data_IF_527504505263
#
_entry.id   IF_527504505263
#
_cell.length_a   1.000
_cell.length_b   1.000
_cell.length_c   1.000
_cell.angle_alpha   90.00
_cell.angle_beta   90.00
_cell.angle_gamma   90.00
#
_symmetry.space_group_name_H-M   'P 1'
#
loop_
_entity.id
_entity.type
_entity.pdbx_description
1 polymer ?
#
# COMPACT_ATOMS: atom_id res chain seq x y z
N UNK A 1 17.75 -49.25 48.00
CA UNK A 1 18.57 -48.19 48.07
C UNK A 1 18.97 -48.25 46.78
N UNK A 2 18.13 -47.75 45.89
CA UNK A 2 19.47 -47.13 44.43
C UNK A 2 20.30 -46.40 44.72
N UNK A 3 21.38 -46.54 44.40
CA UNK A 3 22.51 -45.59 44.41
C UNK A 3 22.29 -44.69 43.77
N UNK A 4 22.40 -43.16 44.26
CA UNK A 4 22.15 -41.77 43.90
C UNK A 4 23.21 -41.84 42.40
N UNK A 5 23.81 -42.45 41.98
CA UNK A 5 24.19 -42.36 40.33
C UNK A 5 23.55 -43.51 38.88
N UNK A 6 22.57 -43.73 39.92
CA UNK A 6 22.03 -44.23 38.62
C UNK A 6 20.04 -43.58 38.71
N UNK A 7 20.20 -43.20 39.75
CA UNK A 7 18.52 -42.22 39.82
C UNK A 7 18.45 -40.95 38.65
N UNK A 8 19.56 -40.36 38.69
CA UNK A 8 20.17 -38.78 37.58
C UNK A 8 19.46 -39.42 36.06
N UNK A 9 20.00 -40.12 35.80
CA UNK A 9 19.57 -40.45 34.32
C UNK A 9 17.98 -40.82 34.74
N UNK A 10 17.20 -41.74 34.99
CA UNK A 10 16.24 -41.85 35.42
C UNK A 10 15.36 -40.31 35.60
N UNK A 11 15.56 -39.65 36.49
CA UNK A 11 15.06 -38.37 36.54
C UNK A 11 15.07 -37.48 35.53
N UNK A 12 16.34 -37.82 34.54
CA UNK A 12 16.12 -37.12 33.24
C UNK A 12 15.10 -37.44 32.03
N UNK A 13 15.37 -38.77 31.66
CA UNK A 13 14.42 -39.55 31.22
C UNK A 13 13.09 -39.34 31.36
N UNK A 14 12.52 -39.24 32.81
CA UNK A 14 11.03 -39.30 32.88
C UNK A 14 10.63 -37.56 32.60
N UNK A 15 11.70 -36.25 32.91
CA UNK A 15 11.35 -35.27 32.69
C UNK A 15 11.51 -34.67 31.26
N UNK A 16 12.09 -35.52 30.08
CA UNK A 16 11.96 -35.87 28.85
C UNK A 16 10.89 -36.19 28.59
N UNK A 17 10.08 -37.22 29.02
CA UNK A 17 8.88 -37.70 28.77
C UNK A 17 7.96 -37.03 29.21
N UNK A 18 8.15 -36.41 30.73
CA UNK A 18 6.88 -35.12 30.87
C UNK A 18 7.18 -34.32 30.16
N UNK A 19 8.32 -33.36 29.27
CA UNK A 19 8.04 -32.45 28.08
C UNK A 19 7.04 -32.70 27.03
N UNK A 20 7.61 -34.24 26.74
CA UNK A 20 7.09 -34.81 25.50
C UNK A 20 5.49 -35.31 25.65
N UNK A 21 4.82 -35.24 26.79
CA UNK A 21 4.19 -35.32 26.99
C UNK A 21 3.05 -34.25 27.55
N UNK A 22 3.82 -32.92 27.51
CA UNK A 22 3.08 -31.51 27.69
C UNK A 22 3.27 -31.15 26.22
N UNK A 23 4.18 -31.54 25.46
CA UNK A 23 4.19 -30.74 24.17
C UNK A 23 2.91 -31.58 23.30
N UNK A 24 2.39 -32.94 23.07
CA UNK A 24 1.66 -33.66 22.77
C UNK A 24 0.18 -32.86 23.55
N UNK A 25 0.16 -32.83 24.51
CA UNK A 25 -0.92 -32.51 24.97
C UNK A 25 -1.04 -30.73 24.45
N UNK A 26 -0.22 -29.73 24.21
CA UNK A 26 -0.54 -28.43 23.94
C UNK A 26 -0.69 -28.69 22.64
N UNK A 27 -0.35 -29.53 21.39
CA UNK A 27 -0.60 -30.18 20.28
C UNK A 27 -1.90 -30.41 20.11
N UNK A 28 -1.94 -31.52 20.88
CA UNK A 28 -3.92 -32.15 21.05
C UNK A 28 -4.74 -30.73 21.31
N UNK A 29 -4.44 -30.03 21.97
CA UNK A 29 -5.43 -28.75 22.05
C UNK A 29 -5.58 -28.20 20.90
N UNK A 30 -4.48 -27.78 19.98
CA UNK A 30 -4.60 -27.22 19.00
C UNK A 30 -4.81 -27.99 17.82
N UNK A 31 -4.88 -28.91 17.54
CA UNK A 31 -5.78 -30.04 16.97
C UNK A 31 -7.19 -29.25 17.12
N UNK A 32 -7.39 -29.91 17.80
CA UNK A 32 -8.83 -29.43 18.39
C UNK A 32 -9.46 -28.17 18.32
N UNK A 33 -8.72 -26.65 18.02
CA UNK A 33 -8.65 -25.41 17.35
C UNK A 33 -8.96 -25.30 16.08
N UNK A 34 -8.20 -26.34 15.29
CA UNK A 34 -7.85 -26.17 14.06
C UNK A 34 -9.09 -27.08 13.11
N UNK A 35 -10.08 -27.95 14.20
CA UNK A 35 -11.49 -28.49 13.77
C UNK A 35 -12.70 -27.58 13.97
N UNK A 36 -12.27 -26.36 15.18
CA UNK A 36 -13.28 -25.13 15.20
C UNK A 36 -13.33 -24.35 14.07
N UNK A 37 -12.35 -24.04 13.45
CA UNK A 37 -11.86 -22.90 12.60
C UNK A 37 -12.25 -23.84 11.16
N UNK A 38 -13.34 -23.73 10.32
CA UNK A 38 -13.62 -24.99 9.59
C UNK A 38 -12.64 -24.28 8.24
N UNK A 39 -11.59 -24.87 8.14
CA UNK A 39 -10.44 -25.59 7.33
C UNK A 39 -10.89 -26.89 6.74
N UNK A 40 -11.04 -26.90 5.29
CA UNK A 40 -11.98 -28.06 4.97
C UNK A 40 -11.19 -29.45 5.10
N UNK A 41 -12.07 -30.56 5.71
CA UNK A 41 -11.90 -31.98 5.41
C UNK A 41 -11.20 -31.89 4.34
N UNK A 42 -9.96 -33.11 4.54
CA UNK A 42 -9.57 -33.79 3.61
C UNK A 42 -10.46 -35.05 3.05
N UNK A 43 -10.53 -34.88 1.89
CA UNK A 43 -11.84 -36.04 1.03
C UNK A 43 -10.95 -37.41 0.93
N UNK A 44 -11.57 -38.19 1.89
CA UNK A 44 -11.83 -39.30 2.04
C UNK A 44 -12.11 -40.03 0.94
N UNK A 45 -11.63 -40.84 -0.21
CA UNK A 45 -12.53 -41.33 -0.83
C UNK A 45 -13.43 -41.84 -0.43
N UNK A 46 -14.79 -42.13 -1.74
CA UNK A 46 -16.09 -43.16 -0.87
C UNK A 46 -15.74 -44.69 -1.43
N UNK A 47 -16.53 -45.20 -0.54
CA UNK A 47 -16.61 -46.43 -0.92
C UNK A 47 -18.43 -46.61 -0.40
N UNK A 48 -19.02 -47.41 -1.02
CA UNK A 48 -21.00 -47.33 -1.30
C UNK A 48 -20.93 -48.36 0.26
N UNK A 49 -22.27 -47.88 1.42
CA UNK A 49 -22.67 -48.68 1.85
C UNK A 49 -23.93 -47.68 2.41
N UNK A 50 -25.10 -47.74 1.69
CA UNK A 50 -26.82 -47.71 2.93
C UNK A 50 -27.26 -46.92 3.93
N UNK A 51 -28.35 -46.35 3.87
CA UNK A 51 -28.75 -44.93 4.37
C UNK A 51 -29.61 -45.60 5.81
N UNK A 52 -28.99 -45.10 6.80
CA UNK A 52 -29.54 -44.42 7.66
C UNK A 52 -29.76 -43.45 8.18
N UNK A 53 -31.28 -43.34 8.05
CA UNK A 53 -32.20 -41.38 8.39
C UNK A 53 -31.59 -42.10 10.08
N UNK A 54 -30.71 -41.00 10.87
CA UNK A 54 -30.99 -40.06 11.80
C UNK A 54 -31.54 -38.46 11.45
N UNK A 55 -32.76 -38.47 12.35
CA UNK A 55 -33.78 -37.26 11.93
C UNK A 55 -32.72 -36.35 13.06
N UNK A 56 -31.43 -35.73 13.35
CA UNK A 56 -31.35 -34.64 13.91
C UNK A 56 -31.62 -33.32 13.73
N UNK A 57 -33.06 -32.59 14.26
CA UNK A 57 -33.33 -31.66 14.43
C UNK A 57 -32.07 -30.67 15.24
N UNK A 58 -30.86 -30.35 14.63
CA UNK A 58 -29.61 -29.30 15.08
C UNK A 58 -30.79 -27.69 14.95
N UNK A 59 -31.35 -27.21 16.13
CA UNK A 59 -31.99 -26.55 16.60
C UNK A 59 -30.57 -25.19 16.02
N UNK A 60 -30.15 -24.75 14.76
CA UNK A 60 -29.48 -23.20 14.65
C UNK A 60 -29.56 -22.55 15.79
N UNK A 61 -28.77 -23.00 16.90
CA UNK A 61 -28.11 -21.90 17.75
C UNK A 61 -27.65 -20.47 16.48
N UNK A 62 -28.32 -19.97 16.40
CA UNK A 62 -27.64 -18.30 15.59
C UNK A 62 -26.55 -18.10 16.47
N UNK A 63 -25.25 -17.99 16.09
CA UNK A 63 -24.12 -17.68 16.89
C UNK A 63 -24.56 -16.56 17.73
N UNK A 64 -24.35 -16.28 19.51
CA UNK A 64 -24.54 -15.40 19.86
C UNK A 64 -23.72 -14.06 19.18
N UNK A 65 -24.50 -13.09 19.08
CA UNK A 65 -23.83 -11.70 18.58
C UNK A 65 -22.70 -11.30 19.86
N UNK A 66 -21.21 -11.85 18.83
CA UNK A 66 -20.15 -11.54 19.77
C UNK A 66 -20.39 -9.61 19.53
N UNK A 67 -20.54 -9.11 20.61
CA UNK A 67 -20.39 -7.62 20.75
C UNK A 67 -18.54 -7.58 20.49
N UNK A 68 -18.20 -6.50 19.48
CA UNK A 68 -16.92 -6.86 19.20
C UNK A 68 -16.26 -5.76 20.38
N UNK A 69 -14.91 -6.13 20.54
CA UNK A 69 -13.91 -5.94 21.12
C UNK A 69 -13.88 -4.11 21.28
N UNK A 70 -13.72 -3.70 19.92
CA UNK A 70 -14.20 -2.08 19.44
C UNK A 70 -14.88 -1.78 18.71
N UNK A 71 -15.55 -0.90 18.92
CA UNK A 71 -16.69 -0.46 17.74
C UNK A 71 -16.37 0.39 16.65
N UNK A 72 -16.66 -0.15 15.64
CA UNK A 72 -16.31 0.32 14.48
C UNK A 72 -16.55 1.12 13.69
N UNK A 73 -15.67 2.27 13.59
CA UNK A 73 -15.49 3.75 13.25
C UNK A 73 -16.92 3.78 12.21
N UNK A 74 -17.66 4.72 12.52
CA UNK A 74 -18.09 5.82 11.28
C UNK A 74 -17.71 6.68 10.48
N UNK A 75 -17.33 6.06 9.05
CA UNK A 75 -16.76 6.87 8.04
C UNK A 75 -17.85 7.54 7.25
N UNK A 76 -17.88 9.08 7.99
CA UNK A 76 -18.91 10.07 7.02
C UNK A 76 -18.01 10.79 6.41
N UNK A 77 -18.26 11.02 4.70
CA UNK A 77 -17.80 11.91 4.36
C UNK A 77 -17.61 13.32 5.40
N UNK A 78 -16.21 14.23 5.28
CA UNK A 78 -16.26 15.47 5.70
C UNK A 78 -16.57 16.67 5.14
N UNK A 79 -16.79 17.77 5.36
CA UNK A 79 -17.48 18.95 4.79
C UNK A 79 -16.40 19.71 4.47
N UNK A 80 -15.73 19.71 3.33
CA UNK A 80 -14.95 21.23 2.66
C UNK A 80 -15.49 22.34 3.50
N UNK A 81 -14.07 22.89 3.41
CA UNK A 81 -14.30 24.57 3.89
C UNK A 81 -14.34 25.04 2.82
N UNK A 82 -15.34 26.68 3.09
CA UNK A 82 -15.65 27.27 1.72
C UNK A 82 -14.73 27.48 1.02
N UNK A 83 -14.87 28.20 -0.36
CA UNK A 83 -13.85 28.62 -1.35
C UNK A 83 -13.13 29.92 -0.42
N UNK A 84 -11.66 29.88 -1.03
CA UNK A 84 -10.66 30.97 -0.32
C UNK A 84 -10.43 30.70 0.80
N UNK A 85 -11.28 29.71 1.80
CA UNK A 85 -10.44 29.44 3.11
C UNK A 85 -9.16 28.43 3.12
N UNK A 86 -8.30 28.99 3.65
CA UNK A 86 -6.90 28.32 4.35
C UNK A 86 -6.99 27.54 4.72
N UNK A 87 -6.32 25.97 4.31
CA UNK A 87 -6.22 24.54 5.45
C UNK A 87 -5.10 24.56 5.88
N UNK A 88 -4.62 23.94 7.01
CA UNK A 88 -3.97 23.75 7.68
C UNK A 88 -2.90 22.44 7.24
N UNK A 89 -2.33 22.45 6.97
CA UNK A 89 -1.24 21.03 6.24
C UNK A 89 0.12 21.09 7.17
N UNK A 90 0.27 19.57 7.62
CA UNK A 90 1.43 18.65 7.84
C UNK A 90 1.78 17.50 7.17
N UNK A 91 3.17 17.38 6.76
CA UNK A 91 3.87 16.65 5.88
C UNK A 91 4.52 15.49 7.18
N UNK A 92 4.37 14.44 7.19
CA UNK A 92 4.98 14.00 8.22
C UNK A 92 5.89 12.57 7.49
N UNK A 93 7.41 12.24 7.46
CA UNK A 93 8.23 12.14 6.94
C UNK A 93 9.12 11.35 7.89
N UNK A 94 9.63 9.95 7.95
CA UNK A 94 10.53 9.22 8.93
C UNK A 94 11.57 9.67 7.41
N UNK A 95 12.52 9.55 8.39
CA UNK A 95 13.96 9.76 8.00
C UNK A 95 15.15 8.72 8.58
N UNK A 96 16.22 8.76 8.00
CA UNK A 96 17.58 8.21 8.13
C UNK A 96 18.64 8.99 8.41
N UNK A 97 19.45 9.29 8.71
CA UNK A 97 21.00 9.93 8.71
C UNK A 97 21.37 10.59 7.35
N UNK A 98 21.26 9.40 6.56
CA UNK A 98 21.75 9.83 5.17
C UNK A 98 20.77 10.35 3.87
N UNK A 99 19.43 10.60 4.35
CA UNK A 99 18.44 10.84 3.57
C UNK A 99 18.07 12.56 3.50
N UNK A 100 18.27 12.95 2.37
CA UNK A 100 18.29 14.59 2.71
C UNK A 100 16.22 14.78 2.42
N UNK A 101 16.15 15.59 3.30
CA UNK A 101 14.64 15.99 3.75
C UNK A 101 14.72 17.26 3.58
N UNK A 102 15.73 18.36 2.88
CA UNK A 102 15.90 19.90 3.21
C UNK A 102 15.10 20.70 2.05
N UNK A 103 14.86 19.77 0.90
CA UNK A 103 13.80 19.90 -0.60
C UNK A 103 12.27 20.50 0.57
N UNK A 104 12.03 19.97 1.28
CA UNK A 104 10.90 20.03 1.70
C UNK A 104 10.41 21.92 2.33
N UNK A 105 11.71 22.34 3.28
CA UNK A 105 11.32 24.08 3.31
C UNK A 105 11.38 24.81 2.30
N UNK A 106 11.83 24.03 1.07
CA UNK A 106 12.36 25.30 -0.17
C UNK A 106 10.83 25.27 -1.33
N UNK A 107 10.64 23.68 -1.42
CA UNK A 107 9.93 23.53 -2.11
C UNK A 107 8.35 23.69 -1.71
N UNK A 108 7.96 23.50 -0.23
CA UNK A 108 6.73 22.84 0.46
C UNK A 108 6.60 24.08 1.51
N UNK A 109 7.29 25.98 1.27
CA UNK A 109 6.39 26.80 2.65
C UNK A 109 5.60 27.24 3.36
N UNK A 110 3.96 26.25 2.44
CA UNK A 110 3.06 26.13 2.93
C UNK A 110 2.56 24.95 3.67
N UNK A 111 3.74 24.05 3.61
CA UNK A 111 3.10 22.48 4.50
C UNK A 111 4.22 22.93 5.95
N UNK A 112 3.35 22.66 6.98
CA UNK A 112 4.41 22.53 7.85
C UNK A 112 5.39 20.96 8.02
N UNK A 113 6.38 20.87 8.79
CA UNK A 113 6.65 19.01 8.57
C UNK A 113 6.92 18.81 9.99
N UNK A 114 7.10 17.59 10.35
CA UNK A 114 7.39 16.41 11.00
C UNK A 114 8.15 15.37 10.83
N UNK A 115 9.37 15.90 10.76
CA UNK A 115 10.12 14.80 10.03
C UNK A 115 11.45 14.15 11.59
N UNK A 116 11.12 12.67 11.66
CA UNK A 116 11.24 11.67 12.65
C UNK A 116 12.54 11.34 12.25
N UNK A 117 13.49 11.46 12.85
CA UNK A 117 14.62 10.82 12.67
C UNK A 117 14.57 9.45 13.38
N UNK A 118 14.63 8.32 13.03
CA UNK A 118 14.77 6.94 13.13
C UNK A 118 15.64 5.81 13.31
N UNK A 119 17.16 6.75 13.33
CA UNK A 119 18.00 5.84 13.73
C UNK A 119 19.31 6.58 14.76
N UNK A 120 18.85 8.11 14.78
CA UNK A 120 19.24 9.33 16.11
C UNK A 120 18.21 9.41 17.05
N UNK A 121 18.41 8.23 18.73
CA UNK A 121 17.91 8.60 19.65
C UNK A 121 17.71 10.11 20.68
N UNK A 122 18.64 10.77 19.73
CA UNK A 122 18.81 12.31 20.16
C UNK A 122 18.13 13.16 19.93
N UNK A 123 17.51 12.77 18.76
CA UNK A 123 16.36 13.70 17.49
C UNK A 123 15.41 14.04 18.38
N UNK A 124 14.86 15.56 18.18
CA UNK A 124 13.96 15.94 18.93
C UNK A 124 12.31 15.30 18.29
N UNK A 125 12.34 14.70 17.48
CA UNK A 125 11.23 13.75 16.81
C UNK A 125 11.90 12.73 16.35
N UNK A 126 11.64 11.92 16.91
CA UNK A 126 12.63 9.81 17.45
C UNK A 126 11.14 9.38 17.03
N UNK A 127 10.94 8.15 16.72
CA UNK A 127 9.83 7.12 17.33
C UNK A 127 10.26 6.04 18.28
N UNK A 128 9.37 5.85 19.14
CA UNK A 128 9.93 4.95 20.35
C UNK A 128 10.70 3.72 19.96
N UNK A 129 10.91 3.33 18.62
CA UNK A 129 11.55 2.12 18.21
C UNK A 129 11.30 2.56 16.83
N UNK A 130 12.64 2.08 16.14
CA UNK A 130 13.25 1.68 14.64
C UNK A 130 12.31 0.28 14.40
N UNK A 131 11.29 0.40 14.19
CA UNK A 131 10.51 -1.27 13.61
C UNK A 131 9.18 -1.01 12.84
N UNK A 132 9.34 -1.56 11.85
CA UNK A 132 8.47 -1.24 10.56
C UNK A 132 8.20 -0.63 9.76
N UNK A 133 9.72 0.21 9.65
CA UNK A 133 9.66 1.52 8.60
C UNK A 133 8.86 2.52 9.23
N UNK A 134 8.03 3.20 8.21
CA UNK A 134 7.72 4.45 8.47
C UNK A 134 6.41 4.49 9.48
N UNK A 135 5.84 2.67 9.66
CA UNK A 135 4.55 2.77 10.38
C UNK A 135 4.54 3.34 11.49
N UNK A 136 5.58 2.95 12.36
CA UNK A 136 5.93 3.61 13.23
C UNK A 136 6.10 4.86 13.62
N UNK A 137 6.64 5.84 12.55
CA UNK A 137 6.79 7.00 12.54
C UNK A 137 5.24 7.62 12.62
N UNK A 138 4.46 7.09 11.74
CA UNK A 138 2.97 7.49 11.24
C UNK A 138 2.47 7.80 12.39
N UNK A 139 2.51 6.19 13.09
CA UNK A 139 1.41 6.03 14.50
C UNK A 139 1.69 7.13 15.28
N UNK A 140 3.02 7.08 15.66
CA UNK A 140 3.69 7.72 16.31
C UNK A 140 3.06 9.66 16.78
N UNK A 141 3.00 9.93 15.19
CA UNK A 141 2.86 11.09 14.98
C UNK A 141 0.94 11.43 15.57
N UNK A 142 0.47 10.05 14.64
CA UNK A 142 -0.94 10.42 15.34
C UNK A 142 -1.64 10.44 16.40
N UNK A 143 -0.75 9.38 17.46
CA UNK A 143 -0.75 9.20 18.92
C UNK A 143 -0.32 10.66 19.06
N UNK A 144 0.49 11.19 19.18
CA UNK A 144 1.10 12.91 19.99
C UNK A 144 0.11 13.44 19.41
N UNK A 145 0.12 14.04 18.46
CA UNK A 145 -0.45 15.03 17.95
C UNK A 145 -2.19 15.08 18.13
N UNK A 146 -2.85 14.05 18.65
CA UNK A 146 -4.23 13.38 18.24
C UNK A 146 -4.73 14.68 18.40
N UNK A 147 -4.94 15.12 19.45
CA UNK A 147 -5.83 16.70 20.34
C UNK A 147 -5.09 17.61 19.13
N UNK A 148 -4.63 17.65 18.49
CA UNK A 148 -3.80 19.09 17.91
C UNK A 148 -3.57 18.54 16.66
N UNK A 149 -4.37 17.98 16.17
CA UNK A 149 -4.21 17.68 14.36
C UNK A 149 -4.29 18.66 13.26
N UNK A 150 -3.89 19.48 12.14
CA UNK A 150 -3.84 20.01 11.10
C UNK A 150 -5.19 19.93 11.03
N UNK A 151 -5.61 20.47 9.45
CA UNK A 151 -7.02 19.65 8.63
C UNK A 151 -6.41 18.62 7.65
N UNK A 152 -5.29 18.84 7.20
CA UNK A 152 -4.93 17.62 6.60
C UNK A 152 -3.53 16.98 6.70
N UNK A 153 -3.20 15.68 7.08
CA UNK A 153 -1.98 15.61 7.35
C UNK A 153 -1.66 14.27 6.39
N UNK A 154 -0.72 14.60 5.66
CA UNK A 154 0.12 13.61 4.46
C UNK A 154 0.73 13.12 4.90
N UNK A 155 1.20 11.74 4.49
CA UNK A 155 2.39 10.44 4.97
C UNK A 155 3.19 10.23 4.05
N UNK A 156 4.36 10.49 4.21
CA UNK A 156 5.43 10.24 3.09
C UNK A 156 6.58 9.49 2.99
N UNK A 157 7.22 9.30 2.19
CA UNK A 157 8.88 9.29 2.23
C UNK A 157 9.61 10.17 1.91
N UNK A 158 11.06 10.01 2.24
CA UNK A 158 11.71 11.53 2.67
C UNK A 158 12.72 12.18 1.43
N UNK A 159 12.54 11.06 -0.12
CA UNK A 159 12.66 11.44 -1.36
C UNK A 159 11.56 12.03 -2.22
N UNK A 160 12.10 13.17 -2.33
CA UNK A 160 11.57 14.19 -3.36
C UNK A 160 11.64 13.51 -4.72
N UNK A 161 12.47 12.67 -5.58
CA UNK A 161 12.52 12.43 -6.20
C UNK A 161 12.25 10.73 -6.59
N UNK A 162 11.35 10.00 -6.74
CA UNK A 162 11.35 8.60 -6.41
C UNK A 162 9.76 7.66 -7.89
N UNK A 163 10.42 6.90 -7.79
CA UNK A 163 9.87 5.69 -8.34
C UNK A 163 8.53 5.15 -8.38
N UNK A 164 8.15 5.83 -7.22
CA UNK A 164 6.61 5.31 -6.17
C UNK A 164 5.75 6.95 -6.08
N UNK A 165 6.33 7.78 -6.87
CA UNK A 165 5.66 8.56 -7.01
C UNK A 165 5.25 8.66 -8.70
N UNK A 166 3.93 9.35 -8.94
CA UNK A 166 3.49 9.17 -10.53
C UNK A 166 4.30 9.65 -11.07
N UNK A 167 4.31 9.00 -12.49
CA UNK A 167 4.83 9.64 -14.05
C UNK A 167 4.30 11.04 -14.07
N UNK A 168 3.19 11.22 -14.32
CA UNK A 168 2.26 12.40 -14.26
C UNK A 168 3.46 13.55 -13.51
N UNK A 169 3.88 13.27 -12.14
CA UNK A 169 4.13 14.36 -12.16
C UNK A 169 6.17 14.03 -11.89
N UNK A 170 6.83 13.61 -13.04
CA UNK A 170 7.86 12.96 -13.25
C UNK A 170 8.59 12.69 -11.98
N UNK A 171 7.80 11.73 -10.86
CA UNK A 171 8.39 10.93 -9.75
C UNK A 171 8.62 12.41 -8.88
N UNK A 172 8.29 13.56 -8.83
CA UNK A 172 8.77 14.45 -8.05
C UNK A 172 7.37 15.06 -6.96
N UNK A 173 7.69 14.22 -6.16
CA UNK A 173 6.36 14.54 -4.61
C UNK A 173 6.42 16.13 -4.21
N UNK A 174 7.31 16.81 -4.65
CA UNK A 174 6.81 18.13 -4.14
C UNK A 174 5.94 18.90 -5.18
N UNK A 175 6.11 18.54 -6.51
CA UNK A 175 5.01 18.76 -7.60
C UNK A 175 3.64 17.84 -6.78
N UNK A 176 3.71 17.04 -6.62
CA UNK A 176 2.35 16.31 -5.88
C UNK A 176 1.99 16.75 -5.08
N UNK A 177 2.76 17.25 -3.75
CA UNK A 177 2.04 17.60 -2.57
C UNK A 177 1.33 19.49 -3.06
N UNK A 178 2.02 20.05 -3.81
CA UNK A 178 1.34 21.47 -4.20
C UNK A 178 0.54 21.50 -4.76
N UNK A 179 -0.22 20.52 -5.70
CA UNK A 179 -1.47 19.93 -6.27
C UNK A 179 -2.38 19.41 -5.34
N UNK A 180 -1.78 18.77 -4.16
CA UNK A 180 -2.93 17.44 -3.50
C UNK A 180 -3.77 19.06 -2.97
N UNK A 181 -5.39 18.85 -3.77
CA UNK A 181 -6.38 19.54 -3.04
C UNK A 181 -6.62 18.90 -1.53
N UNK A 182 -6.68 19.84 -0.50
CA UNK A 182 -7.33 19.70 1.02
C UNK A 182 -8.89 19.11 0.99
N UNK A 183 -9.54 19.94 0.25
CA UNK A 183 -11.20 19.64 -0.11
C UNK A 183 -11.37 18.42 -0.37
N UNK A 184 -10.93 17.75 -1.53
CA UNK A 184 -10.47 16.08 -1.64
C UNK A 184 -10.13 14.90 -0.61
N UNK A 185 -8.99 15.40 0.20
CA UNK A 185 -8.45 14.93 1.07
C UNK A 185 -9.86 15.08 2.40
N UNK A 186 -10.25 15.92 2.77
CA UNK A 186 -11.37 16.44 3.63
C UNK A 186 -12.58 15.44 3.44
N UNK A 187 -13.08 15.62 2.16
CA UNK A 187 -14.36 15.01 1.44
C UNK A 187 -14.40 13.19 1.43
N UNK A 188 -13.31 12.38 1.34
CA UNK A 188 -12.70 11.18 1.12
C UNK A 188 -12.30 10.74 2.41
N UNK A 189 -11.74 11.37 3.40
CA UNK A 189 -11.56 11.39 4.49
C UNK A 189 -9.47 10.83 4.88
N UNK A 190 -9.99 9.72 3.82
CA UNK A 190 -8.47 9.05 3.16
C UNK A 190 -8.20 9.09 1.88
N UNK A 191 -6.78 9.39 1.60
CA UNK A 191 -6.20 9.32 -0.09
C UNK A 191 -5.39 8.94 -0.53
N UNK A 192 -5.16 7.45 -1.19
CA UNK A 192 -3.62 7.51 -1.38
C UNK A 192 -3.47 8.59 -2.17
N UNK A 193 -2.09 9.11 -1.68
CA UNK A 193 -0.82 10.24 -2.67
C UNK A 193 -0.76 9.53 -4.32
N UNK A 194 -0.73 8.12 -4.70
CA UNK A 194 -0.28 7.58 -6.26
C UNK A 194 -1.55 7.48 -6.06
N UNK A 195 -1.88 7.88 -7.46
CA UNK A 195 -3.09 7.37 -8.25
C UNK A 195 -2.98 6.65 -9.26
N UNK A 196 -2.18 5.83 -9.61
CA UNK A 196 -1.54 4.81 -10.97
C UNK A 196 -1.82 3.77 -10.11
N UNK A 197 -2.40 2.67 -10.40
CA UNK A 197 -3.22 1.83 -9.75
C UNK A 197 -1.94 0.23 -9.96
N UNK A 198 -1.34 0.12 -10.51
CA UNK A 198 -0.43 -0.52 -10.32
C UNK A 198 0.94 -0.17 -9.66
N UNK A 199 1.72 -0.66 -8.43
CA UNK A 199 1.52 -1.83 -8.31
C UNK A 199 0.18 -1.52 -7.21
N UNK A 200 -0.51 -3.09 -6.87
CA UNK A 200 -1.40 -2.53 -5.79
C UNK A 200 -3.06 -2.75 -6.28
N UNK A 201 -3.72 -2.34 -6.94
CA UNK A 201 -5.12 -2.85 -7.71
C UNK A 201 -5.17 -3.51 -8.79
N UNK A 202 -6.39 -3.69 -9.49
CA UNK A 202 -7.40 -4.23 -8.40
C UNK A 202 -7.41 -4.90 -7.31
N UNK A 203 -6.51 -6.36 -7.31
CA UNK A 203 -6.37 -7.31 -6.41
C UNK A 203 -4.85 -7.66 -6.96
N UNK A 204 -5.17 -6.91 -4.99
CA UNK A 204 -3.10 -7.43 -4.69
C UNK A 204 -3.07 -8.86 -4.01
N UNK A 205 -3.25 -8.41 -2.75
CA UNK A 205 -2.89 -9.63 -1.80
C UNK A 205 -4.27 -10.47 -1.53
N UNK A 206 -4.17 -11.27 -1.55
CA UNK A 206 -5.07 -12.79 -0.64
C UNK A 206 -4.84 -12.91 0.11
N UNK A 207 -4.92 -12.48 1.63
CA UNK A 207 -4.75 -13.57 2.88
C UNK A 207 -4.81 -14.76 2.60
N UNK A 208 -5.55 -15.88 1.95
CA UNK A 208 -5.47 -17.22 1.79
C UNK A 208 -4.63 -17.74 1.22
N UNK A 209 -3.56 -17.12 0.97
CA UNK A 209 -2.69 -17.30 -0.03
C UNK A 209 -1.51 -18.27 0.81
N UNK A 210 -1.35 -19.61 0.29
CA UNK A 210 -0.14 -20.24 1.03
C UNK A 210 1.56 -20.44 -0.05
N UNK A 211 1.26 -19.91 -1.35
CA UNK A 211 2.28 -20.27 -1.96
C UNK A 211 3.60 -19.15 -2.07
N UNK A 212 4.74 -18.70 -1.23
CA UNK A 212 5.13 -17.27 -1.20
C UNK A 212 4.90 -16.99 -3.05
N UNK A 213 5.14 -15.67 -3.09
CA UNK A 213 5.49 -14.57 -4.24
C UNK A 213 6.72 -13.96 -3.66
N UNK A 214 7.55 -13.57 -4.71
CA UNK A 214 9.12 -13.20 -4.60
C UNK A 214 8.67 -11.57 -4.48
N UNK A 215 7.36 -11.03 -5.12
CA UNK A 215 7.33 -10.13 -5.14
C UNK A 215 6.65 -9.54 -4.19
N UNK A 216 5.45 -10.39 -3.43
CA UNK A 216 4.47 -9.92 -2.42
C UNK A 216 4.99 -11.27 -0.79
N UNK A 217 6.22 -11.47 -0.35
CA UNK A 217 6.46 -12.18 0.53
C UNK A 217 5.93 -11.92 1.56
N UNK A 218 4.60 -10.61 1.88
CA UNK A 218 4.22 -10.05 2.90
C UNK A 218 2.84 -11.03 3.20
N UNK A 219 2.20 -11.67 1.75
CA UNK A 219 0.99 -12.13 1.58
C UNK A 219 0.86 -13.83 2.46
N UNK A 220 1.57 -14.46 2.32
CA UNK A 220 1.38 -15.36 3.40
C UNK A 220 1.49 -15.37 4.81
N UNK A 221 1.96 -14.14 5.31
CA UNK A 221 1.91 -13.76 6.59
C UNK A 221 0.59 -13.18 7.10
N UNK A 222 -0.61 -12.93 6.18
CA UNK A 222 -1.47 -11.58 6.14
C UNK A 222 -2.83 -12.20 6.58
N UNK A 223 -3.11 -13.44 6.76
CA UNK A 223 -4.05 -14.32 7.28
C UNK A 223 -3.57 -13.68 8.95
N UNK A 224 -2.78 -14.23 8.91
CA UNK A 224 -2.26 -14.27 10.72
C UNK A 224 -1.97 -12.95 11.16
N UNK A 225 -1.54 -12.07 10.37
CA UNK A 225 -1.61 -10.91 10.91
C UNK A 225 -2.68 -9.70 10.93
N UNK A 226 -3.48 -10.19 10.06
CA UNK A 226 -5.35 -9.79 9.75
C UNK A 226 -5.95 -10.18 11.49
N UNK A 227 -5.47 -11.00 12.11
CA UNK A 227 -6.51 -12.10 12.81
C UNK A 227 -5.88 -11.45 14.32
N UNK A 228 -4.27 -11.12 13.91
CA UNK A 228 -3.71 -10.20 15.60
C UNK A 228 -3.96 -8.92 15.44
N UNK A 229 -4.32 -7.68 14.13
CA UNK A 229 -4.77 -6.84 14.18
C UNK A 229 -6.35 -6.62 14.17
N UNK A 230 -7.23 -7.17 13.46
CA UNK A 230 -8.75 -6.64 13.65
C UNK A 230 -9.27 -8.02 14.11
N UNK A 231 -9.22 -8.93 15.18
CA UNK A 231 -9.51 -9.71 16.00
C UNK A 231 -10.96 -9.76 15.52
N UNK A 232 -11.95 -8.71 15.12
CA UNK A 232 -13.46 -8.72 15.23
C UNK A 232 -14.20 -9.04 13.78
N UNK A 233 -12.75 -8.55 12.83
CA UNK A 233 -13.04 -8.21 11.13
C UNK A 233 -13.10 -9.78 10.48
N UNK A 234 -13.80 -10.40 9.52
CA UNK A 234 -13.01 -11.19 8.74
C UNK A 234 -12.23 -11.04 8.16
N UNK A 235 -11.43 -12.16 7.54
CA UNK A 235 -10.03 -11.97 6.70
C UNK A 235 -10.72 -12.22 5.69
N UNK A 236 -10.37 -10.95 4.76
CA UNK A 236 -10.80 -10.40 3.63
C UNK A 236 -10.47 -11.62 2.91
N UNK A 237 -10.88 -11.98 1.11
CA UNK A 237 -10.48 -12.20 0.29
C UNK A 237 -9.63 -12.04 -0.57
N UNK A 238 -9.32 -10.39 -0.47
CA UNK A 238 -8.80 -9.68 -1.60
C UNK A 238 -8.14 -8.36 -0.52
N UNK A 239 -6.79 -7.67 -0.12
CA UNK A 239 -7.18 -6.27 0.10
C UNK A 239 -6.07 -5.56 -1.03
N UNK A 240 -6.24 -4.46 -1.38
CA UNK A 240 -5.98 -3.70 -2.86
C UNK A 240 -6.06 -2.09 -2.71
N UNK A 241 -5.09 -1.61 -3.07
CA UNK A 241 -4.76 -0.22 -3.05
C UNK A 241 -3.82 0.24 -3.80
N UNK A 242 -3.83 1.33 -4.53
CA UNK A 242 -1.86 1.50 -4.41
C UNK A 242 -1.26 1.70 -3.78
N UNK A 243 0.32 1.36 -4.26
CA UNK A 243 0.99 1.13 -3.39
C UNK A 243 1.37 2.33 -2.30
N UNK A 244 2.66 1.60 -1.69
CA UNK A 244 3.91 2.59 -0.97
C UNK A 244 3.24 3.66 -0.08
N UNK A 245 2.76 2.87 1.26
CA UNK A 245 2.19 3.99 2.00
C UNK A 245 2.48 5.39 2.25
N UNK A 246 1.80 6.22 0.95
CA UNK A 246 1.83 7.33 0.60
C UNK A 246 0.61 8.00 0.85
N UNK A 247 0.08 8.96 1.92
CA UNK A 247 -1.29 8.65 2.05
C UNK A 247 -1.93 10.52 2.38
N UNK A 248 -3.15 10.51 2.17
CA UNK A 248 -3.26 12.22 2.87
C UNK A 248 -4.51 11.41 3.73
N UNK A 249 -4.76 11.94 5.11
CA UNK A 249 -6.02 11.84 5.92
C UNK A 249 -6.33 13.36 6.44
N UNK A 250 -7.93 13.69 6.54
CA UNK A 250 -8.28 14.34 7.39
C UNK A 250 -8.22 14.51 8.42
N UNK A 251 -8.41 15.28 9.53
CA UNK A 251 -8.50 15.40 10.85
C UNK A 251 -9.55 14.81 11.06
N UNK A 252 -11.04 14.96 10.68
CA UNK A 252 -12.08 14.43 11.19
C UNK A 252 -12.37 13.22 10.84
N UNK A 253 -11.05 12.49 10.11
CA UNK A 253 -11.03 11.01 9.81
C UNK A 253 -10.52 10.25 11.24
N UNK A 254 -9.03 11.36 11.01
CA UNK A 254 -8.09 10.58 12.02
C UNK A 254 -9.32 10.53 13.44
N UNK A 255 -9.95 11.24 13.97
CA UNK A 255 -11.18 11.34 14.85
C UNK A 255 -12.05 10.63 15.26
N UNK A 256 -12.56 9.92 13.81
CA UNK A 256 -13.07 8.66 13.84
C UNK A 256 -12.71 7.57 14.62
N UNK A 257 -11.83 7.91 14.29
CA UNK A 257 -11.05 6.54 15.22
C UNK A 257 -10.62 6.85 16.45
N UNK A 258 -11.01 6.45 17.35
CA UNK A 258 -10.48 6.58 18.96
C UNK A 258 -9.00 6.06 18.94
N UNK A 259 -8.30 7.21 19.83
CA UNK A 259 -6.55 6.88 19.94
C UNK A 259 -6.41 6.16 20.80
N UNK A 260 -6.73 5.06 21.70
CA UNK A 260 -6.24 3.85 22.19
C UNK A 260 -6.78 3.10 20.97
N UNK A 261 -7.00 2.61 19.76
CA UNK A 261 -6.96 2.11 18.65
C UNK A 261 -5.59 1.91 17.63
N UNK A 262 -5.15 3.33 17.82
CA UNK A 262 -3.56 3.45 16.94
C UNK A 262 -2.49 2.96 18.54
N UNK A 263 -2.81 3.54 19.66
CA UNK A 263 -1.94 2.81 20.44
C UNK A 263 -1.88 1.26 20.42
N UNK A 264 -3.29 0.83 19.89
CA UNK A 264 -3.01 -1.22 19.80
C UNK A 264 -2.66 -1.42 18.88
N UNK A 265 -2.47 -0.81 17.20
CA UNK A 265 -1.74 -0.67 16.24
C UNK A 265 -0.08 -0.85 17.01
N UNK A 266 0.01 0.51 17.15
CA UNK A 266 1.72 0.62 17.16
C UNK A 266 2.20 -0.29 18.22
N UNK A 267 1.41 -1.11 19.19
CA UNK A 267 2.02 -1.84 20.06
C UNK A 267 1.57 -3.27 19.86
N UNK A 268 1.29 -4.13 18.46
CA UNK A 268 1.12 -4.62 17.31
C UNK A 268 2.77 -4.61 17.11
N UNK A 269 2.79 -3.43 16.78
CA UNK A 269 3.91 -3.32 15.39
C UNK A 269 5.21 -3.47 16.39
N UNK A 270 4.93 -3.23 17.77
CA UNK A 270 5.99 -3.45 18.68
C UNK A 270 6.22 -4.49 19.23
N UNK A 271 5.38 -5.59 19.18
CA UNK A 271 5.39 -6.99 19.69
C UNK A 271 5.56 -8.18 18.47
N UNK A 272 4.99 -7.60 17.26
CA UNK A 272 5.34 -8.80 16.39
C UNK A 272 6.28 -9.14 16.25
N UNK A 273 6.60 -10.39 16.30
CA UNK A 273 7.91 -11.29 15.85
C UNK A 273 8.38 -11.23 13.99
N UNK A 274 7.06 -10.22 13.76
CA UNK A 274 7.84 -10.23 11.86
C UNK A 274 8.86 -8.96 11.75
N UNK A 275 10.10 -9.64 10.27
CA UNK A 275 11.02 -8.10 9.94
C UNK A 275 10.28 -7.26 10.03
N UNK A 276 11.11 -6.35 10.02
CA UNK A 276 10.37 -4.68 9.71
C UNK A 276 9.89 -4.80 8.45
N UNK A 277 10.80 -5.32 7.49
CA UNK A 277 10.29 -5.73 5.58
C UNK A 277 9.00 -5.80 5.96
N UNK A 278 8.99 -7.54 6.48
CA UNK A 278 7.37 -7.54 6.29
C UNK A 278 6.31 -7.19 7.03
N UNK A 279 6.64 -6.56 8.05
CA UNK A 279 5.74 -6.10 9.10
C UNK A 279 5.14 -4.84 7.99
N UNK A 280 6.10 -3.41 7.62
CA UNK A 280 5.82 -2.82 7.27
C UNK A 280 5.01 -2.85 6.00
N UNK A 281 5.55 -4.03 5.07
CA UNK A 281 4.65 -4.16 3.64
C UNK A 281 3.39 -4.81 3.78
N UNK A 282 3.26 -5.26 5.01
CA UNK A 282 1.67 -5.68 5.70
C UNK A 282 0.85 -4.35 5.71
N UNK A 283 1.53 -3.17 6.43
CA UNK A 283 1.10 -2.17 7.01
C UNK A 283 0.59 -1.46 5.39
N UNK A 284 1.81 -1.00 4.64
CA UNK A 284 1.40 -0.46 3.46
C UNK A 284 -0.05 -0.87 2.70
N UNK A 285 -0.24 -2.07 2.71
CA UNK A 285 -2.21 -2.58 2.75
C UNK A 285 -3.16 -2.13 3.78
N UNK A 286 -2.97 -1.92 4.44
CA UNK A 286 -3.69 -1.43 5.84
C UNK A 286 -4.18 -0.17 6.18
N UNK A 287 -4.04 0.70 5.51
CA UNK A 287 -3.60 1.75 6.08
C UNK A 287 -5.24 2.49 5.21
N UNK A 288 -6.21 2.16 3.86
CA UNK A 288 -6.89 2.41 3.56
C UNK A 288 -7.80 1.80 4.85
N UNK A 289 -7.93 0.23 5.11
CA UNK A 289 -8.61 -0.47 5.83
C UNK A 289 -9.00 0.19 7.08
N UNK A 290 -7.82 0.78 7.60
CA UNK A 290 -7.79 1.52 9.28
C UNK A 290 -8.66 2.80 8.45
N UNK A 291 -8.21 3.43 7.63
CA UNK A 291 -9.00 4.98 7.65
C UNK A 291 -10.64 4.72 6.69
N UNK A 292 -11.06 3.67 5.80
CA UNK A 292 -12.02 3.40 5.01
C UNK A 292 -13.07 2.56 5.57
N UNK A 293 -12.20 1.69 6.21
CA UNK A 293 -12.92 0.23 6.62
C UNK A 293 -13.75 -0.53 5.49
N UNK A 294 -12.59 0.26 4.48
CA UNK A 294 -13.09 -1.10 2.95
C UNK A 294 -11.83 -1.57 2.65
N UNK A 295 -11.72 -2.99 2.47
CA UNK A 295 -10.53 -4.32 1.88
C UNK A 295 -10.32 -3.67 0.51
N UNK A 296 -10.78 -3.35 -0.63
CA UNK A 296 -10.27 -2.32 -1.73
C UNK A 296 -10.86 -1.06 -2.02
N UNK A 297 -9.69 -0.27 -1.95
CA UNK A 297 -9.54 1.00 -2.19
C UNK A 297 -9.10 1.49 -3.45
N UNK A 298 -9.63 1.22 -4.32
CA UNK A 298 -9.08 1.42 -5.97
C UNK A 298 -9.57 2.52 -6.69
N UNK A 299 -9.70 3.76 -6.11
CA UNK A 299 -10.12 4.70 -7.10
C UNK A 299 -9.91 5.07 -8.50
N UNK A 300 -10.58 5.19 -9.62
CA UNK A 300 -10.20 5.34 -10.58
C UNK A 300 -9.43 6.52 -10.80
N UNK A 301 -8.15 6.18 -11.64
CA UNK A 301 -6.97 6.97 -11.99
C UNK A 301 -7.18 8.32 -12.50
N UNK A 302 -8.10 8.44 -13.65
CA UNK A 302 -8.80 9.97 -13.86
C UNK A 302 -9.30 10.64 -12.78
N UNK A 303 -10.37 9.87 -11.82
CA UNK A 303 -10.97 10.49 -10.72
C UNK A 303 -9.71 11.03 -9.66
N UNK A 304 -9.06 10.33 -9.23
CA UNK A 304 -7.85 10.81 -8.51
C UNK A 304 -6.84 11.91 -8.94
N UNK A 305 -6.49 12.03 -9.95
CA UNK A 305 -5.78 13.02 -10.93
C UNK A 305 -6.57 14.50 -10.93
N UNK A 306 -8.16 14.29 -11.11
CA UNK A 306 -9.12 15.19 -11.31
C UNK A 306 -9.26 16.07 -10.23
N UNK A 307 -9.98 15.58 -8.98
CA UNK A 307 -10.10 15.90 -8.10
C UNK A 307 -9.37 16.52 -7.39
N UNK A 308 -8.48 15.19 -6.71
CA UNK A 308 -7.24 14.69 -5.64
C UNK A 308 -6.11 16.04 -6.27
N UNK A 309 -5.84 16.43 -7.65
CA UNK A 309 -4.36 16.70 -7.96
C UNK A 309 -5.13 18.03 -8.94
N UNK A 310 -6.22 18.15 -9.71
CA UNK A 310 -6.40 19.54 -10.29
C UNK A 310 -6.38 19.25 -12.13
N UNK A 311 -6.11 17.86 -12.83
CA UNK A 311 -5.53 17.03 -13.57
C UNK A 311 -7.07 16.28 -14.27
N UNK A 312 -7.57 17.45 -14.92
CA UNK A 312 -8.49 16.57 -15.60
C UNK A 312 -8.88 16.15 -17.02
N UNK A 313 -9.00 15.30 -17.17
CA UNK A 313 -8.44 14.58 -19.12
C UNK A 313 -10.26 14.84 -19.55
N UNK A 314 -11.50 14.95 -18.81
CA UNK A 314 -12.70 15.05 -19.26
C UNK A 314 -13.31 13.74 -19.52
N UNK A 315 -12.75 13.09 -18.63
CA UNK A 315 -13.80 11.35 -18.94
C UNK A 315 -12.48 10.33 -18.75
N UNK A 316 -13.38 9.43 -18.43
CA UNK A 316 -12.22 7.52 -18.54
C UNK A 316 -11.78 7.73 -19.94
N UNK A 317 -12.54 7.61 -21.32
CA UNK A 317 -12.06 7.53 -22.03
C UNK A 317 -10.91 8.58 -23.00
N UNK A 318 -11.12 10.03 -22.46
CA UNK A 318 -10.12 10.39 -22.63
C UNK A 318 -8.92 9.96 -21.82
N UNK A 319 -8.42 9.48 -20.46
CA UNK A 319 -7.76 8.92 -19.91
C UNK A 319 -7.29 8.21 -20.20
N UNK A 320 -7.83 7.04 -20.67
CA UNK A 320 -7.58 6.09 -21.75
C UNK A 320 -6.91 6.14 -22.64
N UNK A 321 -7.20 6.98 -23.83
CA UNK A 321 -6.14 7.59 -24.70
C UNK A 321 -4.62 8.45 -24.32
N UNK A 322 -4.93 9.11 -23.16
CA UNK A 322 -3.15 9.45 -22.51
C UNK A 322 -2.74 8.29 -22.54
N UNK A 323 -3.00 7.58 -21.32
CA UNK A 323 -2.49 5.98 -21.35
C UNK A 323 -1.91 5.19 -22.25
N UNK A 324 -2.97 4.76 -23.61
CA UNK A 324 -2.42 4.56 -24.83
C UNK A 324 -0.89 5.64 -25.11
N UNK A 325 -0.86 6.58 -25.60
CA UNK A 325 -0.31 7.57 -25.47
C UNK A 325 0.97 6.64 -25.11
N UNK A 326 1.18 7.10 -23.03
CA UNK A 326 2.39 6.17 -22.52
C UNK A 326 2.65 4.96 -23.12
N UNK A 327 1.86 4.39 -23.06
CA UNK A 327 2.03 2.80 -23.33
C UNK A 327 3.19 2.78 -24.76
N UNK A 328 2.17 3.25 -25.63
CA UNK A 328 3.34 3.38 -27.10
C UNK A 328 4.66 3.73 -26.67
N UNK A 329 4.26 5.63 -26.18
CA UNK A 329 5.78 5.83 -25.44
C UNK A 329 7.27 5.09 -25.18
N UNK A 330 6.35 4.16 -24.24
CA UNK A 330 7.25 2.77 -23.43
C UNK A 330 7.69 2.17 -24.26
N UNK A 331 6.89 1.29 -25.08
CA UNK A 331 6.69 0.28 -26.37
C UNK A 331 7.84 0.93 -27.50
N UNK A 332 8.14 1.96 -27.59
CA UNK A 332 9.07 2.72 -28.50
C UNK A 332 10.30 2.68 -28.00
N UNK A 333 10.58 3.26 -26.59
CA UNK A 333 11.75 3.47 -25.88
C UNK A 333 12.62 2.09 -25.43
N UNK A 334 11.77 0.95 -25.81
CA UNK A 334 11.83 -0.34 -25.04
C UNK A 334 12.57 -0.84 -26.79
N UNK A 335 11.89 -0.63 -27.78
CA UNK A 335 12.77 -0.79 -28.92
C UNK A 335 14.05 0.32 -29.07
N UNK A 336 14.13 1.19 -29.17
CA UNK A 336 15.40 2.12 -28.81
C UNK A 336 16.12 1.43 -28.20
N UNK A 337 16.03 0.99 -27.06
CA UNK A 337 16.85 0.29 -25.98
C UNK A 337 17.33 -0.70 -26.64
N UNK A 338 16.69 -1.68 -27.34
CA UNK A 338 17.16 -3.11 -27.93
C UNK A 338 18.11 -2.70 -29.25
N UNK A 339 17.50 -1.30 -29.90
CA UNK A 339 18.31 -0.56 -31.21
C UNK A 339 19.92 -0.80 -30.70
N UNK A 340 19.88 -0.27 -29.25
CA UNK A 340 21.35 0.50 -29.22
C UNK A 340 22.45 -1.03 -28.76
N UNK A 341 21.33 -1.62 -27.74
CA UNK A 341 21.97 -2.86 -27.26
C UNK A 341 23.15 -3.47 -28.29
N UNK A 342 22.03 -3.88 -29.60
CA UNK A 342 22.49 -4.89 -30.85
C UNK A 342 23.60 -3.83 -31.52
N UNK A 343 23.05 -2.67 -31.93
CA UNK A 343 24.55 -1.97 -32.40
C UNK A 343 25.45 -1.83 -31.32
N UNK A 344 25.39 -1.96 -30.39
CA UNK A 344 26.68 -2.03 -29.53
C UNK A 344 27.58 -3.18 -29.49
N UNK A 345 26.31 -4.16 -29.45
CA UNK A 345 27.06 -5.61 -29.34
C UNK A 345 28.21 -5.68 -30.53
N UNK A 346 27.70 -5.15 -31.62
CA UNK A 346 28.06 -5.55 -33.14
C UNK A 346 29.58 -4.89 -32.78
N UNK A 347 29.67 -3.50 -32.01
CA UNK A 347 30.67 -2.57 -32.23
C UNK A 347 31.99 -3.63 -31.57
N UNK A 348 31.44 -4.09 -29.99
CA UNK A 348 31.86 -4.39 -29.39
C UNK A 348 32.88 -5.99 -30.05
N UNK A 349 32.13 -6.55 -30.70
CA UNK A 349 32.02 -7.95 -32.23
C UNK A 349 33.77 -7.35 -32.76
N UNK A 350 33.04 -6.62 -33.70
CA UNK A 350 33.86 -5.66 -34.31
C UNK A 350 35.34 -5.61 -33.89
N UNK A 351 35.52 -5.20 -32.43
CA UNK A 351 37.01 -4.38 -31.58
C UNK A 351 37.45 -5.23 -31.25
N UNK A 352 36.96 -6.48 -30.71
CA UNK A 352 37.52 -7.86 -30.71
C UNK A 352 38.08 -8.62 -31.63
N UNK A 353 37.79 -8.42 -32.87
CA UNK A 353 38.23 -8.78 -33.88
C UNK A 353 37.55 -10.42 -34.36
N UNK A 354 36.50 -10.81 -33.51
CA UNK A 354 36.08 -11.45 -33.24
C UNK A 354 34.60 -11.81 -35.01
N UNK A 355 34.29 -10.79 -35.45
CA UNK A 355 33.23 -10.36 -36.32
C UNK A 355 33.42 -11.25 -37.16
N UNK A 356 32.56 -12.15 -37.47
CA UNK A 356 32.46 -12.78 -38.73
C UNK A 356 30.84 -13.47 -39.05
N UNK A 357 31.28 -14.55 -40.05
CA UNK A 357 29.89 -15.32 -40.54
C UNK A 357 28.99 -15.82 -39.36
N UNK A 358 30.33 -16.42 -38.00
CA UNK A 358 30.12 -17.35 -36.97
C UNK A 358 29.45 -16.36 -35.90
N UNK A 359 29.08 -15.21 -36.18
CA UNK A 359 28.79 -13.82 -35.12
C UNK A 359 27.17 -14.59 -34.81
N UNK A 360 26.64 -14.97 -35.48
CA UNK A 360 24.97 -15.08 -35.41
C UNK A 360 24.43 -13.70 -35.20
N UNK A 361 24.73 -12.47 -35.72
CA UNK A 361 24.57 -11.14 -35.12
C UNK A 361 23.73 -10.49 -35.78
N UNK A 362 22.08 -10.45 -35.41
CA UNK A 362 21.23 -9.24 -36.78
C UNK A 362 21.88 -8.09 -36.29
N UNK A 363 22.00 -7.30 -37.71
CA UNK A 363 22.53 -6.32 -37.77
C UNK A 363 20.99 -5.04 -37.94
N UNK A 364 21.01 -4.04 -37.04
CA UNK A 364 19.66 -3.28 -36.96
C UNK A 364 19.94 -2.68 -38.33
N UNK A 365 18.63 -2.11 -38.76
CA UNK A 365 19.00 -0.82 -40.18
C UNK A 365 19.14 0.15 -39.49
N UNK A 366 19.74 0.60 -40.75
CA UNK A 366 20.34 2.34 -40.50
C UNK A 366 19.36 3.19 -40.77
N UNK A 367 19.33 4.09 -39.60
CA UNK A 367 18.50 5.39 -39.77
C UNK A 367 17.20 4.71 -38.94
N UNK A 368 17.12 3.39 -38.30
CA UNK A 368 15.58 3.28 -37.58
C UNK A 368 16.42 3.97 -35.91
N UNK A 369 17.19 3.55 -35.82
CA UNK A 369 17.50 4.48 -34.72
C UNK A 369 16.66 6.22 -34.30
N UNK A 370 16.93 7.30 -35.55
CA UNK A 370 16.58 8.32 -36.09
C UNK A 370 14.59 8.50 -35.83
N UNK A 371 14.87 7.47 -36.36
CA UNK A 371 13.15 7.31 -36.66
C UNK A 371 12.11 6.77 -35.26
N UNK A 372 13.13 6.26 -34.68
CA UNK A 372 12.76 5.74 -32.94
C UNK A 372 12.57 7.03 -32.07
N UNK A 373 13.67 7.30 -32.38
CA UNK A 373 13.82 8.98 -31.41
C UNK A 373 12.74 9.84 -31.65
N UNK A 374 12.70 10.30 -33.52
CA UNK A 374 11.27 11.15 -33.85
C UNK A 374 10.33 10.92 -33.00
N UNK A 375 9.79 9.39 -33.34
CA UNK A 375 9.06 9.11 -32.65
C UNK A 375 8.78 9.35 -31.32
N UNK A 376 9.17 8.62 -30.31
CA UNK A 376 9.56 8.84 -29.38
C UNK A 376 9.19 10.80 -28.56
N UNK A 377 9.44 11.44 -29.49
CA UNK A 377 9.52 12.68 -29.19
C UNK A 377 8.51 13.65 -29.80
N UNK A 378 7.82 12.91 -30.77
CA UNK A 378 6.59 12.74 -30.82
C UNK A 378 5.43 12.67 -30.27
N UNK A 379 5.43 11.29 -29.57
CA UNK A 379 4.31 10.81 -28.37
C UNK A 379 4.46 11.84 -26.63
N UNK A 380 5.68 12.22 -26.56
CA UNK A 380 6.48 12.87 -25.81
C UNK A 380 5.43 14.22 -26.00
N UNK A 381 5.26 14.87 -26.83
CA UNK A 381 4.77 16.24 -26.82
C UNK A 381 3.31 16.26 -26.72
N UNK A 382 2.76 14.72 -27.52
CA UNK A 382 1.07 14.83 -27.58
C UNK A 382 0.93 14.67 -26.27
N UNK A 383 1.65 13.74 -25.22
CA UNK A 383 1.48 13.53 -23.81
C UNK A 383 1.52 14.95 -23.00
N UNK A 384 2.67 15.78 -23.13
CA UNK A 384 3.02 16.79 -22.45
C UNK A 384 1.46 17.99 -23.01
N UNK A 385 1.03 18.04 -24.11
CA UNK A 385 0.01 18.77 -24.77
C UNK A 385 -1.33 18.17 -23.64
N UNK A 386 -1.67 16.84 -24.05
CA UNK A 386 -2.79 16.05 -23.44
C UNK A 386 -3.03 16.70 -21.58
N UNK A 387 -1.75 16.80 -21.00
CA UNK A 387 -1.47 17.21 -19.78
C UNK A 387 -1.38 18.51 -19.19
N UNK A 388 -0.86 19.72 -20.21
CA UNK A 388 -1.30 20.54 -19.95
C UNK A 388 -2.95 21.38 -20.59
N UNK A 389 -3.55 20.58 -21.47
CA UNK A 389 -5.15 20.83 -21.54
C UNK A 389 -6.03 20.15 -20.33
N UNK A 390 -5.53 19.06 -19.76
CA UNK A 390 -6.22 18.29 -18.62
C UNK A 390 -5.74 19.37 -17.30
N UNK A 391 -4.98 19.86 -17.16
CA UNK A 391 -4.19 20.93 -16.04
C UNK A 391 -5.51 22.18 -16.10
N UNK A 392 -5.43 22.39 -17.40
CA UNK A 392 -6.41 24.00 -18.22
C UNK A 392 -7.44 23.69 -17.37
N UNK A 393 -8.04 22.56 -17.91
CA UNK A 393 -9.57 22.00 -17.55
C UNK A 393 -9.30 22.00 -16.28
N UNK A 394 -8.64 21.12 -15.24
CA UNK A 394 -9.01 21.11 -13.81
C UNK A 394 -8.63 22.52 -13.36
N UNK A 395 -8.42 23.61 -13.58
CA UNK A 395 -8.53 24.62 -13.06
C UNK A 395 -9.94 25.01 -12.55
N UNK A 396 -11.04 24.50 -13.44
CA UNK A 396 -12.86 24.72 -13.63
C UNK A 396 -12.94 23.97 -12.28
N UNK A 397 -13.78 24.63 -11.31
CA UNK A 397 -14.48 23.89 -10.23
C UNK A 397 -15.88 22.79 -10.62
N UNK A 398 -16.56 23.23 -11.74
CA UNK A 398 -17.52 22.64 -12.43
C UNK A 398 -17.41 21.21 -12.88
N UNK A 399 -16.10 21.72 -14.10
CA UNK A 399 -15.86 20.70 -15.03
C UNK A 399 -14.46 19.64 -13.62
N UNK A 400 -14.20 19.99 -12.45
CA UNK A 400 -14.27 18.59 -11.70
C UNK A 400 -15.08 18.46 -11.22
N UNK A 401 -16.13 19.02 -10.72
CA UNK A 401 -17.18 18.93 -9.96
C UNK A 401 -17.93 17.28 -11.34
N UNK A 402 -18.23 17.59 -12.06
CA UNK A 402 -18.88 16.88 -13.39
C UNK A 402 -17.85 15.71 -13.89
N UNK A 403 -16.39 15.88 -13.80
CA UNK A 403 -16.01 14.64 -14.06
C UNK A 403 -16.13 13.48 -13.00
N UNK A 404 -16.30 13.79 -11.60
CA UNK A 404 -16.40 13.40 -10.37
C UNK A 404 -17.57 12.94 -10.31
N UNK A 405 -18.36 13.23 -11.07
CA UNK A 405 -19.98 12.98 -10.62
C UNK A 405 -20.49 13.81 -9.62
N UNK A 406 -19.93 14.89 -9.06
CA UNK A 406 -20.40 15.49 -7.41
C UNK A 406 -21.38 16.60 -7.69
N UNK A 407 -22.42 16.97 -7.48
CA UNK A 407 -23.12 18.29 -7.57
C UNK A 407 -22.24 19.25 -7.67
N UNK A 408 -22.38 20.29 -8.17
CA UNK A 408 -21.80 21.85 -8.13
C UNK A 408 -22.85 22.52 -8.30
N UNK A 409 -22.33 24.02 -7.28
CA UNK A 409 -23.27 24.58 -6.89
C UNK A 409 -22.27 26.64 -7.50
N UNK A 410 -22.82 27.39 -7.77
CA UNK A 410 -22.02 29.00 -7.47
C UNK A 410 -21.42 29.36 -6.70
N UNK A 411 -20.10 29.26 -6.46
CA UNK A 411 -19.07 29.72 -5.39
C UNK A 411 -18.74 28.56 -5.08
N UNK A 412 -18.73 26.95 -5.39
CA UNK A 412 -18.11 25.93 -4.93
C UNK A 412 -16.32 25.79 -5.19
N UNK A 413 -15.41 25.48 -4.52
CA UNK A 413 -14.30 25.71 -5.15
C UNK A 413 -14.09 24.38 -5.83
N UNK A 414 -12.45 23.85 -4.94
CA UNK A 414 -12.07 22.61 -5.19
C UNK A 414 -13.26 21.54 -4.51
#
# INVERSE_FOLDING_TARGET
>A
MISSRRAVPLFGFAFILFILLAIRSLSSQWEQATQVVGLGELATTPSPSSPVRFNVTRVHEEPAIRTPYAPKPQFVPGLPKPSGTTYTKTLVVPKTSDEDTSWMEVELPEWQTAVYAVDDPSAPLHPPKNKGHEVMVYLSYIIEHYDRLPDVVAFMHSHQFAWHNDDLFAGDAADLLRRLNPAWVVRQGYVNLRCTWSPGCPAWLHPGTLVEDQTKQEEVMLARAWGEIFPDDPIPEVLAQPCCAQFAVSRDRIHAIPRARFVYFRDWMLRTELSDYISGRIWEYLWHVVFTGENVYCIKEHICYCDGFGICFGGEDEYDAFRGHHAKKSELEEQFKGWNVRADMIELTRMSGTLGEESHLSFPQPGEDLTLADLIDMEELLINELVVNATERGKDPEARAREVGRPWKEGDGF
#
